data_IF_734197795337
#
_entry.id   IF_734197795337
#
_cell.length_a   1.000
_cell.length_b   1.000
_cell.length_c   1.000
_cell.angle_alpha   90.00
_cell.angle_beta   90.00
_cell.angle_gamma   90.00
#
_symmetry.space_group_name_H-M   'P 1'
#
loop_
_entity.id
_entity.type
_entity.pdbx_description
1 polymer ?
#
# COMPACT_ATOMS: atom_id res chain seq x y z
N UNK A 1 -81.60 23.36 -22.25
CA UNK A 1 -81.46 24.15 -23.15
C UNK A 1 -79.95 24.16 -23.72
N UNK A 2 -79.19 23.60 -24.10
CA UNK A 2 -77.91 23.77 -24.65
C UNK A 2 -78.05 25.17 -25.12
N UNK A 3 -76.79 25.74 -25.26
CA UNK A 3 -76.08 25.26 -26.74
C UNK A 3 -73.99 25.12 -26.21
N UNK A 4 -73.87 24.26 -26.83
CA UNK A 4 -72.76 24.04 -27.70
C UNK A 4 -71.91 25.42 -28.14
N UNK A 5 -70.78 25.25 -27.35
CA UNK A 5 -69.82 26.12 -28.52
C UNK A 5 -68.30 24.88 -28.81
N UNK A 6 -68.49 24.71 -30.01
CA UNK A 6 -67.11 24.48 -30.05
C UNK A 6 -66.39 25.37 -30.58
N UNK A 7 -65.13 24.97 -30.57
CA UNK A 7 -63.62 25.72 -30.63
C UNK A 7 -62.38 24.84 -30.33
N UNK A 8 -62.09 24.15 -32.11
CA UNK A 8 -61.09 23.57 -32.05
C UNK A 8 -59.95 24.50 -32.20
N UNK A 9 -58.81 24.01 -31.63
CA UNK A 9 -57.02 25.01 -31.74
C UNK A 9 -56.89 24.35 -31.39
N UNK A 10 -56.09 23.19 -32.15
CA UNK A 10 -54.95 22.07 -32.63
C UNK A 10 -53.54 23.63 -32.65
N UNK A 11 -52.29 23.40 -32.11
CA UNK A 11 -50.96 23.33 -32.30
C UNK A 11 -50.12 22.70 -31.29
N UNK A 12 -49.44 21.20 -31.46
CA UNK A 12 -48.51 21.25 -31.79
C UNK A 12 -47.78 21.72 -31.75
N UNK A 13 -47.02 22.66 -30.57
CA UNK A 13 -45.30 23.35 -30.65
C UNK A 13 -44.61 22.47 -29.89
N UNK A 14 -43.30 21.73 -30.68
CA UNK A 14 -42.35 21.55 -30.12
C UNK A 14 -42.02 22.36 -28.68
N UNK A 15 -41.66 22.05 -27.35
CA UNK A 15 -41.20 22.72 -26.16
C UNK A 15 -39.54 23.86 -26.78
N UNK A 16 -39.26 24.75 -26.90
CA UNK A 16 -37.99 25.51 -27.30
C UNK A 16 -37.35 24.79 -26.67
N UNK A 17 -36.36 23.95 -26.92
CA UNK A 17 -35.13 23.40 -26.90
C UNK A 17 -34.20 24.89 -25.93
N UNK A 18 -34.46 25.01 -24.45
CA UNK A 18 -33.52 25.56 -23.95
C UNK A 18 -32.29 24.78 -24.15
N UNK A 19 -31.56 25.80 -24.68
CA UNK A 19 -30.22 25.38 -24.94
C UNK A 19 -29.57 26.75 -23.63
N UNK A 20 -29.28 25.18 -22.71
CA UNK A 20 -28.77 26.00 -21.58
C UNK A 20 -27.30 25.97 -21.87
N UNK A 21 -26.52 27.19 -22.30
CA UNK A 21 -25.13 27.04 -22.13
C UNK A 21 -24.38 26.13 -21.24
N UNK A 22 -23.79 25.83 -21.36
CA UNK A 22 -22.53 24.72 -20.49
C UNK A 22 -22.03 26.07 -19.93
N UNK A 23 -22.66 26.60 -19.14
CA UNK A 23 -21.89 26.81 -17.83
C UNK A 23 -21.01 25.43 -17.72
N UNK A 24 -19.52 25.81 -17.55
CA UNK A 24 -18.83 24.49 -17.22
C UNK A 24 -18.72 24.34 -15.83
N UNK A 25 -19.43 23.35 -15.05
CA UNK A 25 -19.94 22.72 -13.90
C UNK A 25 -17.97 22.63 -13.72
N UNK A 26 -17.23 23.27 -13.61
CA UNK A 26 -16.36 23.26 -12.48
C UNK A 26 -16.43 22.22 -11.34
N UNK A 27 -16.87 20.97 -11.99
CA UNK A 27 -16.77 19.58 -10.78
C UNK A 27 -15.58 20.10 -10.09
N UNK A 28 -15.66 20.23 -8.83
CA UNK A 28 -13.84 20.16 -7.87
C UNK A 28 -13.61 18.88 -8.10
N UNK A 29 -12.72 18.39 -8.76
CA UNK A 29 -11.81 17.37 -9.24
C UNK A 29 -11.21 17.29 -7.75
N UNK A 30 -12.02 17.06 -6.76
CA UNK A 30 -11.12 16.75 -5.48
C UNK A 30 -11.00 15.58 -5.14
N UNK A 31 -11.54 14.63 -6.18
CA UNK A 31 -11.88 13.01 -5.92
C UNK A 31 -10.19 12.60 -6.74
N UNK A 32 -9.33 13.06 -6.17
CA UNK A 32 -7.94 12.45 -6.67
C UNK A 32 -8.35 11.08 -5.85
N UNK A 33 -8.86 10.11 -6.91
CA UNK A 33 -8.85 8.89 -7.06
C UNK A 33 -7.46 8.26 -6.87
N UNK A 34 -7.02 8.50 -5.23
CA UNK A 34 -5.90 7.93 -4.89
C UNK A 34 -5.34 6.33 -5.03
N UNK A 35 -4.63 6.46 -6.21
CA UNK A 35 -4.31 4.95 -6.77
C UNK A 35 -4.25 4.02 -5.52
N UNK A 36 -4.53 3.21 -4.99
CA UNK A 36 -4.51 2.20 -4.19
C UNK A 36 -2.56 2.03 -4.11
N UNK A 37 -1.94 2.84 -3.27
CA UNK A 37 -0.40 2.81 -2.94
C UNK A 37 0.21 4.31 -3.17
N UNK A 38 -0.35 4.78 -3.90
CA UNK A 38 0.08 6.15 -4.32
C UNK A 38 0.31 7.51 -2.94
N UNK A 39 1.85 7.24 -2.60
CA UNK A 39 2.29 7.90 -2.22
C UNK A 39 3.02 9.41 -2.38
N UNK A 40 2.81 10.48 -1.73
CA UNK A 40 3.46 11.95 -1.88
C UNK A 40 4.64 12.03 -1.88
N UNK A 41 5.37 12.97 -2.22
CA UNK A 41 7.26 13.11 -2.70
C UNK A 41 7.71 13.11 -1.20
N UNK A 42 6.98 13.65 0.05
CA UNK A 42 7.87 13.47 1.27
C UNK A 42 7.63 12.00 1.74
N UNK A 43 6.28 11.31 1.45
CA UNK A 43 6.68 9.66 2.02
C UNK A 43 7.26 9.07 1.08
N UNK A 44 7.49 9.25 -0.35
CA UNK A 44 8.59 8.33 -1.12
C UNK A 44 10.03 8.43 -0.82
N UNK A 45 10.26 10.10 -0.08
CA UNK A 45 12.25 10.19 0.26
C UNK A 45 11.99 9.45 1.62
N UNK A 46 10.88 9.44 2.38
CA UNK A 46 10.62 8.33 3.53
C UNK A 46 11.27 7.06 3.15
N UNK A 47 10.72 6.68 2.37
CA UNK A 47 10.55 5.34 1.77
C UNK A 47 12.24 4.56 1.89
N UNK A 48 12.65 5.58 0.56
CA UNK A 48 13.61 5.50 0.28
C UNK A 48 15.17 5.62 1.25
N UNK A 49 14.53 6.47 2.46
CA UNK A 49 15.62 6.13 3.44
C UNK A 49 15.29 5.11 4.40
N UNK A 50 14.18 4.63 4.59
CA UNK A 50 14.42 3.26 4.89
C UNK A 50 15.80 2.04 5.40
N UNK A 51 16.25 1.66 6.52
CA UNK A 51 16.87 1.07 6.50
C UNK A 51 17.08 -0.24 6.31
N UNK A 52 18.09 -1.02 5.31
CA UNK A 52 17.35 -2.45 4.63
C UNK A 52 16.61 -3.21 6.06
N UNK A 53 15.76 -4.22 5.35
CA UNK A 53 14.53 -4.83 6.20
C UNK A 53 14.08 -4.57 6.88
N UNK A 54 13.49 -2.73 7.08
CA UNK A 54 12.30 -1.87 7.20
C UNK A 54 11.74 -1.86 6.52
N UNK A 55 10.27 -1.52 6.90
CA UNK A 55 9.12 -1.23 6.14
C UNK A 55 8.84 -0.19 6.62
N UNK A 56 7.62 0.97 6.12
CA UNK A 56 6.98 1.98 6.31
C UNK A 56 5.09 1.50 6.22
N UNK A 57 4.83 1.87 7.50
CA UNK A 57 3.06 2.09 7.30
C UNK A 57 2.62 3.41 6.96
N UNK A 58 2.13 3.78 5.72
CA UNK A 58 1.79 5.35 6.34
C UNK A 58 0.11 5.17 6.18
N UNK A 59 -0.51 6.08 6.97
CA UNK A 59 -1.80 5.78 7.40
C UNK A 59 -2.43 6.68 6.27
N UNK A 60 -3.25 6.10 5.37
CA UNK A 60 -4.37 6.60 4.41
C UNK A 60 -5.44 7.68 4.50
N UNK A 61 -6.33 6.59 5.33
CA UNK A 61 -7.33 6.63 6.12
C UNK A 61 -7.46 6.68 7.44
N UNK A 62 -8.58 7.59 8.50
CA UNK A 62 -8.91 6.90 9.67
C UNK A 62 -8.39 8.59 10.49
N UNK A 63 -8.57 8.39 11.54
CA UNK A 63 -8.32 9.61 12.96
C UNK A 63 -6.72 10.12 12.81
N UNK A 64 -5.58 9.01 12.17
CA UNK A 64 -4.84 9.70 12.48
C UNK A 64 -3.89 9.80 10.56
N UNK A 65 -4.87 10.43 9.42
CA UNK A 65 -4.26 10.41 8.28
C UNK A 65 -2.46 11.13 8.26
N UNK A 66 -2.05 10.33 7.78
CA UNK A 66 -0.82 10.93 6.83
C UNK A 66 0.35 10.54 8.41
N UNK A 67 0.09 9.76 9.44
CA UNK A 67 0.75 9.67 10.21
C UNK A 67 1.31 8.27 9.50
N UNK A 68 2.68 8.10 9.99
CA UNK A 68 4.26 6.82 9.83
C UNK A 68 4.28 6.23 11.38
N UNK A 69 4.48 5.05 10.76
CA UNK A 69 4.72 3.68 12.01
C UNK A 69 5.97 3.23 10.88
N UNK A 70 6.74 3.07 11.48
CA UNK A 70 8.24 2.22 11.07
C UNK A 70 8.14 0.80 11.73
N UNK A 71 8.11 0.16 10.92
CA UNK A 71 8.48 -1.46 11.30
C UNK A 71 9.70 -1.62 10.90
N UNK A 72 10.29 -2.26 12.10
CA UNK A 72 11.89 -2.62 12.13
C UNK A 72 12.63 -3.17 13.07
N UNK A 73 11.30 -4.01 13.67
CA UNK A 73 11.58 -5.39 14.52
C UNK A 73 11.13 -6.13 14.50
N UNK A 74 11.33 -7.16 14.56
CA UNK A 74 10.68 -8.56 14.44
C UNK A 74 9.33 -8.78 14.30
N UNK A 75 8.81 -7.91 15.70
CA UNK A 75 7.32 -7.79 15.60
C UNK A 75 6.93 -7.05 16.09
N UNK A 76 5.75 -6.09 15.47
CA UNK A 76 5.31 -5.11 15.87
C UNK A 76 4.20 -5.16 16.30
N UNK A 77 3.62 -4.87 17.42
CA UNK A 77 1.97 -4.76 17.69
C UNK A 77 1.31 -3.69 17.57
N UNK A 78 -0.14 -3.81 16.69
CA UNK A 78 -1.10 -2.83 16.80
C UNK A 78 -2.07 -2.68 16.96
N UNK A 79 -2.68 -1.72 17.74
CA UNK A 79 -4.37 -2.03 18.65
C UNK A 79 -4.76 -0.81 19.11
N UNK A 80 -5.14 -0.54 19.89
CA UNK A 80 -6.11 0.36 20.57
C UNK A 80 -5.78 0.78 22.19
N UNK A 81 -4.88 -0.65 22.40
CA UNK A 81 -4.04 -0.56 23.73
C UNK A 81 -2.76 0.75 23.62
N UNK A 82 -2.57 1.74 24.45
CA UNK A 82 -1.53 2.60 24.54
C UNK A 82 -0.15 1.74 24.80
N UNK A 83 -0.51 0.48 25.29
CA UNK A 83 1.30 -0.35 24.99
C UNK A 83 1.74 -0.88 23.61
N UNK A 84 0.40 -1.05 22.80
CA UNK A 84 0.36 -1.28 21.26
C UNK A 84 1.70 -0.33 21.12
N UNK A 85 3.16 -0.80 20.06
CA UNK A 85 4.01 -0.34 19.72
C UNK A 85 3.10 0.77 18.11
N UNK A 86 2.24 0.04 17.35
CA UNK A 86 1.49 0.96 16.87
C UNK A 86 0.08 1.54 17.09
N UNK A 87 0.08 2.48 17.99
CA UNK A 87 -1.21 2.96 18.64
C UNK A 87 -2.45 2.77 17.67
N UNK A 88 -3.58 2.72 18.07
CA UNK A 88 -4.42 3.34 16.84
C UNK A 88 -5.78 3.55 17.50
N UNK A 89 -5.61 5.02 17.86
CA UNK A 89 -7.47 5.32 18.78
C UNK A 89 -8.49 5.54 17.98
N UNK A 90 -9.40 4.38 18.29
CA UNK A 90 -10.23 4.34 17.56
C UNK A 90 -11.35 2.95 18.16
N UNK A 91 -12.20 3.40 18.52
CA UNK A 91 -13.87 2.27 18.79
C UNK A 91 -13.60 1.00 18.51
N UNK A 92 -13.49 0.54 16.82
CA UNK A 92 -13.59 0.21 15.94
C UNK A 92 -12.18 -1.31 15.84
N UNK A 93 -11.38 -0.94 16.61
CA UNK A 93 -10.19 -1.43 17.07
C UNK A 93 -9.50 -1.98 18.12
N UNK A 94 -8.86 -3.47 18.42
CA UNK A 94 -9.01 -4.12 19.67
C UNK A 94 -7.93 -3.81 20.55
N UNK A 95 -7.86 -3.64 21.24
CA UNK A 95 -6.47 -3.63 22.62
C UNK A 95 -5.59 -4.00 21.82
N UNK A 96 -5.51 -5.43 20.96
CA UNK A 96 -4.51 -6.36 20.26
C UNK A 96 -5.11 -6.43 19.15
N UNK A 97 -5.04 -6.20 18.12
CA UNK A 97 -5.87 -6.02 16.61
C UNK A 97 -4.99 -7.18 16.20
N UNK A 98 -3.72 -6.15 15.69
CA UNK A 98 -3.24 -7.17 14.55
C UNK A 98 -1.11 -6.78 15.11
N UNK A 99 -0.63 -8.07 14.64
CA UNK A 99 0.59 -7.92 14.37
C UNK A 99 1.61 -7.95 13.69
N UNK A 100 2.61 -7.16 13.20
CA UNK A 100 3.65 -7.25 11.83
C UNK A 100 4.57 -8.04 12.10
N UNK A 101 4.87 -8.97 11.56
CA UNK A 101 5.88 -10.13 11.74
C UNK A 101 7.50 -10.04 10.87
N UNK A 102 8.45 -9.26 11.44
CA UNK A 102 9.43 -9.24 9.38
C UNK A 102 9.59 -10.97 9.39
N UNK A 103 9.83 -11.00 8.43
CA UNK A 103 9.94 -12.47 7.85
C UNK A 103 11.17 -12.37 6.50
N UNK A 104 11.58 -13.39 6.04
CA UNK A 104 13.08 -13.72 5.34
C UNK A 104 12.59 -12.28 4.25
N UNK A 105 11.55 -12.08 3.18
CA UNK A 105 11.07 -11.32 2.08
C UNK A 105 10.76 -10.69 2.72
N UNK A 106 10.17 -9.34 3.72
CA UNK A 106 9.24 -8.90 3.97
C UNK A 106 8.85 -8.80 5.59
N UNK A 107 7.81 -8.53 5.35
CA UNK A 107 6.45 -8.51 6.55
C UNK A 107 5.13 -9.11 5.92
N UNK A 108 4.85 -10.07 7.50
CA UNK A 108 3.33 -10.28 7.64
C UNK A 108 2.70 -9.87 8.20
N UNK A 109 1.59 -9.29 8.39
CA UNK A 109 0.44 -8.97 8.99
C UNK A 109 -0.34 -9.91 9.50
N UNK A 110 -0.57 -10.36 10.90
CA UNK A 110 -1.47 -11.53 11.27
C UNK A 110 -2.59 -10.91 12.51
N UNK A 111 -3.80 -10.57 11.93
CA UNK A 111 -4.55 -10.84 13.30
C UNK A 111 -4.45 -11.68 14.82
N UNK A 112 -4.69 -10.94 15.41
CA UNK A 112 -4.70 -11.76 16.76
C UNK A 112 -5.42 -11.94 17.78
N UNK A 113 -7.16 -12.24 16.84
CA UNK A 113 -8.61 -12.21 17.79
C UNK A 113 -8.90 -11.08 17.48
N UNK A 114 -8.71 -9.82 16.73
CA UNK A 114 -9.58 -8.71 16.71
C UNK A 114 -11.50 -9.07 16.63
N UNK A 115 -12.04 -8.00 16.72
CA UNK A 115 -13.19 -8.16 17.00
C UNK A 115 -13.87 -7.94 15.51
N UNK A 116 -13.42 -6.96 14.74
CA UNK A 116 -13.54 -6.73 13.04
C UNK A 116 -13.13 -7.17 12.53
N UNK A 117 -12.01 -8.33 12.84
CA UNK A 117 -10.84 -8.21 12.00
C UNK A 117 -10.01 -7.67 11.35
N UNK A 118 -8.68 -7.97 10.60
CA UNK A 118 -7.70 -7.73 9.93
C UNK A 118 -7.88 -7.85 8.33
N UNK A 119 -7.83 -6.56 7.31
CA UNK A 119 -8.38 -6.76 5.91
C UNK A 119 -6.96 -6.16 5.17
N UNK A 120 -6.72 -7.70 4.45
CA UNK A 120 -5.35 -6.64 3.23
C UNK A 120 -6.21 -6.75 1.65
N UNK A 121 -5.99 -5.32 0.74
CA UNK A 121 -6.78 -5.22 -0.54
C UNK A 121 -8.22 -5.96 -0.53
N UNK A 122 -8.75 -5.36 1.44
CA UNK A 122 -10.20 -6.00 1.07
C UNK A 122 -10.50 -7.31 1.48
N UNK A 123 -9.97 -7.65 1.48
CA UNK A 123 -9.81 -9.44 1.71
C UNK A 123 -9.48 -9.85 3.20
N UNK A 124 -10.79 -10.14 4.07
CA UNK A 124 -10.44 -10.85 5.50
C UNK A 124 -9.23 -11.61 5.77
N UNK A 125 -8.35 -11.18 6.59
CA UNK A 125 -7.20 -12.41 6.74
C UNK A 125 -7.18 -12.61 7.91
N UNK A 126 -6.40 -13.98 8.65
CA UNK A 126 -5.83 -14.22 9.62
C UNK A 126 -4.17 -14.01 9.60
N UNK A 127 -3.80 -14.45 8.42
CA UNK A 127 -2.18 -13.80 8.10
C UNK A 127 -2.07 -13.61 6.68
N UNK A 128 -1.34 -12.75 6.40
CA UNK A 128 -0.66 -12.78 5.10
C UNK A 128 0.20 -11.75 5.24
N UNK A 129 1.53 -12.09 3.77
CA UNK A 129 2.36 -11.41 3.93
C UNK A 129 1.96 -10.61 2.80
N UNK A 130 3.05 -9.23 2.89
CA UNK A 130 2.53 -8.28 2.69
C UNK A 130 3.35 -7.31 1.26
N UNK A 131 3.15 -7.14 0.58
CA UNK A 131 3.86 -6.56 -0.71
C UNK A 131 3.63 -4.74 -0.42
N UNK A 132 4.92 -4.78 -1.16
CA UNK A 132 4.67 -2.89 -1.65
C UNK A 132 3.85 -2.48 -2.39
N UNK A 133 2.64 -1.16 -1.33
CA UNK A 133 1.29 -0.82 -1.83
C UNK A 133 0.19 -1.39 -1.28
N UNK A 134 0.18 -2.53 -0.54
CA UNK A 134 -0.73 -3.62 0.20
C UNK A 134 -1.20 -2.31 0.59
N UNK A 135 -2.93 -2.50 0.70
CA UNK A 135 -3.90 -1.76 1.68
C UNK A 135 -3.93 -2.57 3.00
N UNK A 136 -3.32 -2.41 4.20
CA UNK A 136 -3.82 -3.51 5.29
C UNK A 136 -4.94 -2.49 5.88
N UNK A 137 -6.12 -2.78 6.52
CA UNK A 137 -6.96 -2.46 6.89
C UNK A 137 -7.11 -2.70 8.59
N UNK A 138 -7.58 -1.74 9.56
CA UNK A 138 -7.56 -2.02 10.55
C UNK A 138 -8.78 -1.48 11.56
N UNK A 139 -9.72 -2.11 11.39
CA UNK A 139 -11.30 -0.96 12.07
C UNK A 139 -11.28 0.27 10.64
N UNK A 140 -10.99 1.73 11.33
CA UNK A 140 -11.42 2.48 10.18
C UNK A 140 -10.03 2.68 9.61
N UNK A 141 -8.94 2.29 10.21
CA UNK A 141 -7.51 2.59 9.72
C UNK A 141 -7.40 1.80 8.38
N UNK A 142 -6.94 2.74 7.37
CA UNK A 142 -6.70 2.39 6.07
C UNK A 142 -4.81 2.58 6.16
N UNK A 143 -3.95 1.46 5.76
CA UNK A 143 -2.80 1.78 6.18
C UNK A 143 -1.97 1.10 4.80
N UNK A 144 -1.32 2.48 4.25
CA UNK A 144 -0.45 1.43 2.81
C UNK A 144 0.96 0.85 3.59
N UNK A 145 1.28 0.03 3.02
CA UNK A 145 2.53 -1.05 3.14
C UNK A 145 3.52 -0.71 2.36
N UNK A 146 4.58 0.36 2.67
CA UNK A 146 5.78 0.11 1.86
C UNK A 146 7.18 -0.18 2.41
N UNK A 147 7.63 -1.42 1.57
CA UNK A 147 8.63 -2.30 2.44
C UNK A 147 10.08 -1.15 1.83
N UNK A 148 11.35 -1.21 2.08
CA UNK A 148 12.47 -0.48 2.21
C UNK A 148 13.14 -0.75 0.82
N UNK A 149 13.38 -0.27 -0.29
CA UNK A 149 13.96 -0.41 -1.49
C UNK A 149 15.46 -1.32 -1.32
N UNK A 150 16.12 -1.16 0.04
CA UNK A 150 17.28 -1.65 0.47
C UNK A 150 17.04 -2.95 0.89
N UNK A 151 17.42 -3.85 -0.06
CA UNK A 151 17.15 -5.42 0.05
C UNK A 151 18.22 -5.59 1.19
N UNK A 152 18.63 -6.29 2.19
CA UNK A 152 19.43 -6.45 2.60
C UNK A 152 20.07 -7.26 1.66
N UNK A 153 21.27 -7.13 1.69
CA UNK A 153 22.33 -7.45 0.44
C UNK A 153 22.20 -9.23 1.12
N UNK A 154 21.96 -10.20 0.66
CA UNK A 154 22.28 -11.56 1.05
C UNK A 154 23.12 -11.71 0.59
N UNK A 155 24.09 -12.39 1.27
CA UNK A 155 25.66 -12.75 0.92
C UNK A 155 25.90 -13.47 -0.11
N UNK A 156 25.19 -14.28 -1.10
CA UNK A 156 24.82 -14.73 -1.82
C UNK A 156 25.52 -13.99 -3.75
N UNK A 157 25.48 -12.34 -3.60
CA UNK A 157 26.08 -11.99 -4.72
C UNK A 157 27.39 -11.77 -4.58
N UNK A 158 28.09 -12.46 -4.12
CA UNK A 158 29.67 -12.72 -4.09
C UNK A 158 30.18 -14.07 -4.88
N UNK A 159 29.55 -14.14 -5.88
CA UNK A 159 30.21 -15.10 -6.54
C UNK A 159 29.92 -14.19 -8.23
N UNK A 160 30.96 -13.63 -8.59
CA UNK A 160 31.48 -13.82 -9.78
C UNK A 160 32.35 -12.19 -10.07
N UNK A 161 33.56 -12.72 -10.19
CA UNK A 161 34.19 -11.36 -10.84
C UNK A 161 35.89 -11.74 -10.65
N UNK A 162 36.12 -13.24 -10.54
CA UNK A 162 37.58 -13.39 -10.37
C UNK A 162 38.18 -13.82 -11.66
N UNK A 163 38.19 -13.94 -12.75
CA UNK A 163 38.88 -13.67 -13.97
C UNK A 163 40.03 -14.44 -13.40
N UNK A 164 40.57 -15.08 -14.60
CA UNK A 164 41.63 -15.78 -15.17
C UNK A 164 43.10 -14.93 -15.57
N UNK A 165 43.65 -16.31 -14.97
CA UNK A 165 44.83 -15.38 -14.88
C UNK A 165 45.97 -16.31 -15.48
N UNK A 166 46.04 -16.41 -16.57
CA UNK A 166 46.79 -17.09 -17.91
C UNK A 166 48.54 -17.11 -16.93
N UNK A 167 48.72 -18.14 -16.46
CA UNK A 167 49.83 -18.73 -16.11
C UNK A 167 50.91 -20.10 -16.55
N UNK A 168 51.23 -20.01 -18.03
CA UNK A 168 52.08 -20.94 -18.65
C UNK A 168 53.27 -21.20 -17.31
N UNK A 169 53.39 -22.44 -16.98
CA UNK A 169 54.04 -22.86 -16.31
C UNK A 169 54.50 -24.38 -16.66
N UNK A 170 55.43 -24.59 -17.72
CA UNK A 170 55.43 -26.31 -18.01
C UNK A 170 56.02 -26.96 -17.45
N UNK A 171 56.05 -28.28 -17.49
CA UNK A 171 56.55 -29.17 -16.90
C UNK A 171 58.20 -29.42 -17.50
N UNK A 172 59.47 -29.50 -16.16
CA UNK A 172 60.08 -30.25 -16.58
C UNK A 172 60.06 -31.51 -15.88
N UNK A 173 60.26 -32.91 -16.61
CA UNK A 173 60.97 -33.53 -15.91
C UNK A 173 62.28 -33.78 -15.70
N UNK A 174 62.61 -33.86 -14.69
CA UNK A 174 63.83 -35.06 -14.32
C UNK A 174 64.25 -36.21 -13.55
N UNK A 175 64.32 -36.91 -13.93
CA UNK A 175 64.65 -38.48 -12.93
C UNK A 175 66.35 -38.58 -14.39
N UNK A 176 67.00 -38.85 -13.57
CA UNK A 176 66.95 -40.22 -12.61
C UNK A 176 68.24 -40.57 -11.89
N UNK A 177 68.07 -41.69 -11.03
CA UNK A 177 69.41 -42.59 -10.99
C UNK A 177 69.54 -42.97 -9.23
N UNK A 178 69.17 -43.89 -9.38
CA UNK A 178 70.15 -45.20 -8.48
C UNK A 178 69.92 -45.03 -7.26
#
# INVERSE_FOLDING_TARGET
MAPENEGAGSESGPPPVHTTAALGRVVPTDYEEFAPGAIDASDREAVEALPPRSALLIVQHGPNAGARFLLDDDRVSAGRDTAADIFLDDVTVSRRHAEFLATEDGFAVRDVGSLNGTYVNRTRIDQSELQAGDEVQIGKYRLTFHPSPRRAKTTEDVVDGGTGGDGDGEPRSDAPGQ
#
